data_IF_309979056070
#
_entry.id   IF_309979056070
#
_cell.length_a   1.000
_cell.length_b   1.000
_cell.length_c   1.000
_cell.angle_alpha   90.00
_cell.angle_beta   90.00
_cell.angle_gamma   90.00
#
_symmetry.space_group_name_H-M   'P 1'
#
loop_
_entity.id
_entity.type
_entity.pdbx_description
1 polymer ?
#
# COMPACT_ATOMS: atom_id res chain seq x y z
N UNK A 1 -4.37 -11.89 13.28
CA UNK A 1 -4.47 -10.55 12.53
C UNK A 1 -2.91 -10.29 12.28
N UNK A 2 -3.10 -9.82 10.82
CA UNK A 2 -2.27 -9.66 10.36
C UNK A 2 -1.77 -8.01 10.81
N UNK A 3 -0.73 -7.99 11.22
CA UNK A 3 0.03 -6.39 12.11
C UNK A 3 -0.09 -5.71 10.83
N UNK A 4 -0.12 -5.89 9.73
CA UNK A 4 -0.65 -4.44 8.52
C UNK A 4 -2.33 -3.87 8.87
N UNK A 5 -2.71 -4.94 8.82
CA UNK A 5 -4.66 -4.89 9.26
C UNK A 5 -4.82 -4.23 10.48
N UNK A 6 -4.01 -4.40 11.10
CA UNK A 6 -4.15 -3.57 12.67
C UNK A 6 -3.82 -2.18 12.26
N UNK A 7 -2.39 -2.24 12.02
CA UNK A 7 -2.08 -0.70 11.74
C UNK A 7 -2.79 0.06 10.70
N UNK A 8 -3.25 -0.33 9.37
CA UNK A 8 -4.29 0.13 8.65
C UNK A 8 -5.66 0.46 9.23
N UNK A 9 -5.77 -0.06 10.03
CA UNK A 9 -7.22 0.25 10.91
C UNK A 9 -7.26 1.58 11.94
N UNK A 10 -5.90 1.66 12.67
CA UNK A 10 -5.79 2.45 13.50
C UNK A 10 -5.33 3.77 12.44
N UNK A 11 -4.87 3.59 11.48
CA UNK A 11 -4.41 4.96 10.95
C UNK A 11 -5.93 5.56 10.24
N UNK A 12 -6.81 4.44 9.49
CA UNK A 12 -7.76 4.13 9.26
C UNK A 12 -8.59 5.40 10.30
N UNK A 13 -8.51 5.12 11.53
CA UNK A 13 -9.35 5.97 12.36
C UNK A 13 -9.04 7.50 13.13
N UNK A 14 -7.49 8.03 12.65
CA UNK A 14 -7.42 9.04 12.91
C UNK A 14 -8.32 10.12 12.01
N UNK A 15 -8.61 11.08 12.83
CA UNK A 15 -8.96 12.63 11.44
C UNK A 15 -8.05 13.21 10.72
N UNK A 16 -6.71 12.61 11.24
CA UNK A 16 -5.58 13.82 10.43
C UNK A 16 -4.47 12.63 10.65
N UNK A 17 -3.78 12.57 9.26
CA UNK A 17 -2.53 11.74 9.23
C UNK A 17 -1.40 12.74 8.59
N UNK A 18 0.04 12.46 8.94
CA UNK A 18 0.86 13.14 8.86
C UNK A 18 1.59 12.31 7.60
N UNK A 19 2.33 13.02 6.14
CA UNK A 19 2.69 12.63 5.11
C UNK A 19 3.30 10.76 5.67
N UNK A 20 4.02 10.38 6.29
CA UNK A 20 5.20 9.42 7.00
C UNK A 20 4.06 8.39 7.28
N UNK A 21 2.63 8.69 8.16
CA UNK A 21 1.75 7.85 8.54
C UNK A 21 0.94 7.69 6.93
N UNK A 22 0.81 8.68 6.30
CA UNK A 22 -0.06 7.67 4.76
C UNK A 22 1.26 6.81 4.09
N UNK A 23 2.29 7.15 4.11
CA UNK A 23 2.89 6.30 3.73
C UNK A 23 2.91 4.68 3.97
N UNK A 24 2.62 4.78 5.31
CA UNK A 24 2.32 3.64 6.18
C UNK A 24 1.11 3.31 5.93
N UNK A 25 0.55 3.88 5.93
CA UNK A 25 -0.96 3.44 5.28
C UNK A 25 -1.14 2.99 4.24
N UNK A 26 -0.43 3.66 2.87
CA UNK A 26 -0.37 2.83 1.61
C UNK A 26 0.26 1.44 2.03
N UNK A 27 1.39 1.38 2.07
CA UNK A 27 2.15 -0.03 2.56
C UNK A 27 1.40 -0.58 3.33
N UNK A 28 0.64 -0.67 4.48
CA UNK A 28 0.05 -1.38 4.98
C UNK A 28 -1.26 -2.11 4.02
N UNK A 29 -2.12 -0.84 3.03
CA UNK A 29 -3.00 -0.99 2.25
C UNK A 29 -2.56 -2.52 1.31
N UNK A 30 -1.42 -2.27 0.56
CA UNK A 30 -0.89 -3.38 0.32
C UNK A 30 -0.42 -4.77 0.76
N UNK A 31 -0.35 -4.73 1.84
CA UNK A 31 0.32 -6.18 3.14
C UNK A 31 -1.32 -6.54 3.06
N UNK A 32 -2.61 -5.71 3.48
CA UNK A 32 -4.20 -6.23 4.28
C UNK A 32 -4.92 -6.61 3.08
N UNK A 33 -5.17 -5.78 1.97
CA UNK A 33 -5.91 -6.22 1.03
C UNK A 33 -5.37 -6.69 -0.11
N UNK A 34 -3.86 -6.60 -0.63
CA UNK A 34 -3.81 -7.00 -1.68
C UNK A 34 -2.63 -8.71 -1.70
N UNK A 35 -2.13 -8.67 -0.66
CA UNK A 35 -1.43 -9.90 0.11
C UNK A 35 -2.22 -11.38 -0.52
N UNK A 36 -3.01 -11.57 -0.39
CA UNK A 36 -4.31 -12.57 -1.07
C UNK A 36 -4.37 -12.60 -2.45
N UNK A 37 -4.13 -11.80 -3.11
CA UNK A 37 -4.27 -11.24 -4.64
C UNK A 37 -2.58 -11.59 -4.93
N UNK A 38 -1.46 -10.85 -4.37
CA UNK A 38 -0.09 -11.72 -4.74
C UNK A 38 0.34 -12.99 -4.59
N UNK A 39 -0.55 -13.65 -3.75
CA UNK A 39 -0.18 -14.89 -3.33
C UNK A 39 -0.83 -15.62 -4.49
N UNK A 40 -2.20 -15.53 -4.93
CA UNK A 40 -2.62 -16.14 -5.85
C UNK A 40 -1.77 -16.37 -6.97
N UNK A 41 -1.13 -15.11 -7.20
CA UNK A 41 -0.18 -15.06 -8.70
C UNK A 41 1.24 -15.36 -8.53
N UNK A 42 1.73 -15.74 -7.31
CA UNK A 42 2.96 -16.51 -6.88
C UNK A 42 2.01 -18.21 -6.96
N UNK A 43 1.00 -18.36 -6.54
CA UNK A 43 0.92 -20.03 -6.49
C UNK A 43 0.74 -20.15 -5.03
N UNK A 44 1.25 -21.73 -4.81
CA UNK A 44 1.95 -22.12 -3.88
C UNK A 44 2.91 -21.55 -3.11
N UNK A 45 3.46 -20.86 -2.67
CA UNK A 45 4.45 -20.40 -1.79
C UNK A 45 4.34 -19.99 -0.62
N UNK A 46 5.21 -20.42 0.25
CA UNK A 46 5.09 -19.71 1.48
C UNK A 46 4.63 -18.14 2.02
N UNK A 47 3.58 -18.10 2.79
CA UNK A 47 3.41 -16.57 3.41
C UNK A 47 4.95 -15.97 3.39
N UNK A 48 5.81 -16.22 3.99
CA UNK A 48 6.94 -15.05 3.72
C UNK A 48 7.56 -14.73 2.48
N UNK A 49 7.45 -15.57 1.43
CA UNK A 49 7.99 -15.49 0.31
C UNK A 49 6.42 -14.45 -0.48
N UNK A 50 5.47 -14.26 -0.36
CA UNK A 50 4.78 -13.48 -0.35
C UNK A 50 4.68 -12.12 -0.14
N UNK A 51 5.15 -12.21 1.21
CA UNK A 51 5.28 -10.89 2.19
C UNK A 51 6.88 -10.46 1.32
N UNK A 52 7.72 -11.23 1.21
CA UNK A 52 9.00 -10.52 0.86
C UNK A 52 8.71 -9.80 -0.60
N UNK A 53 8.29 -10.42 -1.45
CA UNK A 53 7.46 -10.13 -3.05
C UNK A 53 6.73 -8.79 -3.19
N UNK A 54 5.88 -8.84 -2.06
CA UNK A 54 5.30 -7.23 -1.71
C UNK A 54 6.26 -6.08 -1.15
N UNK A 55 7.11 -6.48 -0.20
CA UNK A 55 8.19 -5.75 0.11
C UNK A 55 9.38 -5.01 -0.52
N UNK A 56 9.66 -6.07 -1.61
CA UNK A 56 10.75 -5.98 -2.96
C UNK A 56 9.83 -4.86 -3.88
N UNK A 57 8.64 -5.17 -4.52
CA UNK A 57 7.80 -4.23 -4.91
C UNK A 57 7.56 -3.20 -4.56
N UNK A 58 7.14 -2.49 -3.03
CA UNK A 58 6.96 -1.63 -2.80
C UNK A 58 8.24 -0.70 -2.80
N UNK A 59 9.61 -1.42 -2.02
CA UNK A 59 10.47 -0.74 -2.05
C UNK A 59 11.33 -0.37 -3.39
N UNK A 60 11.53 -1.36 -4.27
CA UNK A 60 11.59 -0.73 -5.64
C UNK A 60 11.13 0.52 -6.30
N UNK A 61 9.61 0.31 -6.33
CA UNK A 61 8.79 1.67 -7.07
C UNK A 61 9.00 2.74 -5.85
N UNK A 62 9.37 2.87 -4.53
CA UNK A 62 9.60 3.61 -3.62
C UNK A 62 11.11 4.22 -4.11
N UNK A 63 12.03 3.42 -4.11
CA UNK A 63 13.00 3.78 -4.65
C UNK A 63 13.55 4.71 -6.00
N UNK A 64 12.91 4.34 -7.14
CA UNK A 64 12.97 4.60 -8.12
C UNK A 64 11.83 5.96 -8.50
N UNK A 65 10.85 6.18 -7.41
CA UNK A 65 10.36 7.83 -6.96
C UNK A 65 10.75 8.39 -6.29
N UNK A 66 11.87 7.91 -5.95
CA UNK A 66 12.58 8.88 -4.64
C UNK A 66 11.94 9.66 -3.76
N UNK A 67 11.27 8.12 -3.17
CA UNK A 67 10.31 8.39 -1.87
C UNK A 67 11.30 8.76 -0.93
N UNK A 68 10.99 9.71 0.10
CA UNK A 68 12.19 10.06 1.35
C UNK A 68 11.30 9.32 2.54
N UNK A 69 11.91 8.09 3.36
CA UNK A 69 11.64 7.24 4.67
C UNK A 69 11.27 8.03 5.39
N UNK A 70 11.51 9.28 5.61
CA UNK A 70 11.14 10.28 6.76
C UNK A 70 10.18 11.11 6.93
N UNK A 71 10.62 12.21 5.65
CA UNK A 71 9.45 13.11 5.35
C UNK A 71 9.04 12.63 3.57
N UNK A 72 8.15 11.62 3.57
CA UNK A 72 7.79 11.60 2.15
C UNK A 72 6.81 12.60 1.92
N UNK A 73 7.10 13.11 0.28
CA UNK A 73 6.23 13.98 -0.49
C UNK A 73 4.63 13.18 -0.79
N UNK A 74 3.82 14.04 -0.36
CA UNK A 74 2.42 13.55 -0.94
C UNK A 74 1.62 13.34 -2.26
N UNK A 75 2.48 14.06 -3.23
CA UNK A 75 2.50 14.07 -4.45
C UNK A 75 3.53 12.90 -4.99
N UNK A 76 4.54 12.56 -4.57
CA UNK A 76 5.41 11.29 -5.05
C UNK A 76 4.68 10.01 -4.18
N UNK A 77 4.34 9.94 -3.47
CA UNK A 77 3.20 9.02 -2.82
C UNK A 77 2.61 8.18 -3.79
N UNK A 78 1.71 9.41 -3.44
CA UNK A 78 0.35 9.20 -4.89
C UNK A 78 1.12 8.87 -6.01
N UNK A 79 1.90 9.31 -6.89
CA UNK A 79 2.59 9.01 -8.31
C UNK A 79 2.92 7.29 -8.07
N UNK A 80 3.52 7.26 -6.95
CA UNK A 80 4.18 5.58 -6.83
C UNK A 80 2.96 4.82 -6.13
N UNK A 81 1.93 5.08 -5.64
CA UNK A 81 0.83 4.16 -5.28
C UNK A 81 0.24 3.76 -6.90
N UNK A 82 0.49 4.15 -7.37
CA UNK A 82 -0.71 4.33 -8.99
C UNK A 82 0.54 3.04 -9.52
N UNK A 83 1.26 3.58 -9.79
CA UNK A 83 2.92 2.49 -10.68
C UNK A 83 2.89 1.34 -9.65
N UNK A 84 2.37 1.15 -8.07
CA UNK A 84 2.27 -0.18 -7.44
C UNK A 84 0.94 -0.89 -7.61
N UNK A 85 -0.13 0.20 -8.30
CA UNK A 85 -1.39 -0.56 -8.44
C UNK A 85 -0.95 -1.42 -9.53
N UNK A 86 -0.43 -0.79 -10.72
CA UNK A 86 -0.40 -0.76 -12.28
C UNK A 86 0.96 -2.57 -12.29
N UNK A 87 1.86 -2.44 -11.18
CA UNK A 87 3.23 -3.48 -11.40
C UNK A 87 2.29 -4.55 -10.88
N UNK A 88 1.37 -4.57 -9.71
CA UNK A 88 1.16 -5.67 -8.97
C UNK A 88 -0.02 -6.50 -10.01
N UNK A 89 -0.62 -5.63 -10.87
CA UNK A 89 -1.69 -5.84 -11.62
C UNK A 89 -3.04 -5.99 -10.93
N UNK A 90 -3.24 -5.22 -10.19
CA UNK A 90 -4.75 -5.23 -9.87
C UNK A 90 -5.83 -5.22 -10.47
N UNK A 91 -5.55 -4.70 -11.45
CA UNK A 91 -6.89 -3.99 -13.05
C UNK A 91 -7.78 -5.68 -13.10
N UNK A 92 -7.10 -6.94 -13.06
CA UNK A 92 -7.60 -8.22 -12.50
C UNK A 92 -8.60 -8.47 -12.03
N UNK A 93 -8.66 -7.81 -11.00
CA UNK A 93 -9.53 -8.04 -10.04
C UNK A 93 -10.67 -6.82 -9.80
N UNK A 94 -10.96 -6.24 -10.01
CA UNK A 94 -11.95 -5.12 -10.02
C UNK A 94 -12.73 -4.66 -8.84
N UNK A 95 -13.43 -5.82 -7.95
CA UNK A 95 -13.69 -5.72 -6.41
C UNK A 95 -12.32 -5.18 -5.65
N UNK A 96 -11.36 -5.68 -5.71
CA UNK A 96 -10.28 -5.47 -5.05
C UNK A 96 -9.67 -4.29 -5.48
N UNK A 97 -9.53 -3.64 -6.30
CA UNK A 97 -9.34 -2.19 -7.09
C UNK A 97 -10.23 -1.63 -6.43
N UNK A 98 -11.53 -1.71 -6.20
CA UNK A 98 -12.63 -0.53 -5.83
C UNK A 98 -12.09 -0.90 -4.39
N UNK A 99 -11.97 -1.28 -3.48
CA UNK A 99 -11.88 -1.66 -1.88
C UNK A 99 -10.13 -0.66 -1.54
N UNK A 100 -9.67 -1.42 -2.53
CA UNK A 100 -7.89 -0.76 -2.49
C UNK A 100 -8.22 1.10 -2.76
N UNK A 101 -8.90 0.98 -3.97
CA UNK A 101 -8.90 2.99 -4.02
C UNK A 101 -9.65 3.42 -3.10
N UNK A 102 -10.43 3.06 -2.12
CA UNK A 102 -11.67 3.40 -1.12
C UNK A 102 -10.48 3.99 0.22
N UNK A 103 -9.50 2.54 0.06
CA UNK A 103 -8.62 3.01 1.48
C UNK A 103 -7.63 3.95 1.04
N UNK A 104 -6.88 4.25 -0.13
CA UNK A 104 -6.18 4.97 -0.72
C UNK A 104 -6.48 6.30 -0.54
N UNK A 105 -7.58 6.65 -1.06
CA UNK A 105 -8.33 8.08 -1.04
C UNK A 105 -8.73 8.53 0.22
N UNK A 106 -9.42 7.46 0.97
CA UNK A 106 -9.36 7.84 2.89
C UNK A 106 -8.02 8.24 3.22
N UNK A 107 -6.76 7.63 3.19
CA UNK A 107 -5.96 7.79 3.83
C UNK A 107 -5.30 9.36 3.01
N UNK A 108 -5.20 9.37 1.39
CA UNK A 108 -4.63 11.01 1.09
C UNK A 108 -5.68 11.85 1.28
N UNK A 109 -7.02 11.66 1.62
CA UNK A 109 -8.29 13.18 2.28
C UNK A 109 -7.52 13.19 3.53
N UNK A 110 -7.52 12.42 4.58
CA UNK A 110 -6.82 13.00 5.51
C UNK A 110 -5.15 13.38 6.10
N UNK A 111 -4.61 13.17 4.67
CA UNK A 111 -3.24 14.10 4.69
C UNK A 111 -3.28 15.40 5.25
N UNK A 112 -2.35 15.86 6.09
CA UNK A 112 -2.40 17.04 6.45
C UNK A 112 -1.28 18.10 5.33
N UNK A 113 -1.84 19.32 5.24
CA UNK A 113 -0.32 19.74 4.22
C UNK A 113 0.57 20.37 5.03
#
# INVERSE_FOLDING_TARGET
>A
MNEHAIALQALMQKDALTPKEVKEGVIACFFSINRDFVKRRLGEVPAKDVDAALDALITDVFNEHQIDPENPSLPLLKKAELVLEEQAGFEAEPDLLVMHKEVIQTLFSRARK
#
